data_IF_040288453722
#
_entry.id   IF_040288453722
#
_cell.length_a   1.000
_cell.length_b   1.000
_cell.length_c   1.000
_cell.angle_alpha   90.00
_cell.angle_beta   90.00
_cell.angle_gamma   90.00
#
_symmetry.space_group_name_H-M   'P 1'
#
loop_
_entity.id
_entity.type
_entity.pdbx_description
1 polymer ?
#
# COMPACT_ATOMS: atom_id res chain seq x y z
N UNK A 1 -34.69 -20.28 54.43
CA UNK A 1 -33.45 -20.84 54.33
C UNK A 1 -33.59 -21.37 52.75
N UNK A 2 -34.63 -21.79 52.13
CA UNK A 2 -34.39 -22.79 51.09
C UNK A 2 -34.00 -21.80 49.96
N UNK A 3 -35.48 -20.56 49.73
CA UNK A 3 -35.02 -19.44 48.93
C UNK A 3 -33.59 -18.91 48.66
N UNK A 4 -32.96 -18.65 49.55
CA UNK A 4 -31.71 -18.19 50.03
C UNK A 4 -30.68 -18.79 49.74
N UNK A 5 -30.37 -20.26 49.20
CA UNK A 5 -29.82 -21.43 48.79
C UNK A 5 -30.17 -21.31 47.33
N UNK A 6 -31.44 -21.04 46.87
CA UNK A 6 -31.91 -21.40 45.62
C UNK A 6 -31.43 -20.56 44.73
N UNK A 7 -31.37 -18.89 45.85
CA UNK A 7 -31.26 -17.42 44.87
C UNK A 7 -29.85 -17.51 44.76
N UNK A 8 -28.88 -18.10 45.40
CA UNK A 8 -27.36 -18.62 45.59
C UNK A 8 -26.96 -19.12 44.53
N UNK A 9 -27.33 -20.41 44.34
CA UNK A 9 -27.78 -21.83 43.11
C UNK A 9 -27.56 -20.65 41.86
N UNK A 10 -28.54 -20.27 41.68
CA UNK A 10 -29.08 -19.44 40.55
C UNK A 10 -27.84 -17.74 40.48
N UNK A 11 -27.44 -17.46 41.18
CA UNK A 11 -26.24 -16.84 40.89
C UNK A 11 -25.26 -17.28 40.49
N UNK A 12 -24.73 -18.76 40.86
CA UNK A 12 -23.73 -19.31 40.20
C UNK A 12 -23.91 -20.35 38.73
N UNK A 13 -25.28 -20.25 38.50
CA UNK A 13 -25.65 -21.32 37.47
C UNK A 13 -25.30 -20.43 35.71
N UNK A 14 -24.99 -21.17 35.15
CA UNK A 14 -24.63 -20.89 33.63
C UNK A 14 -25.72 -19.67 33.20
N UNK A 15 -26.77 -19.47 33.44
CA UNK A 15 -27.50 -18.06 33.15
C UNK A 15 -27.32 -17.01 34.45
N UNK A 16 -26.62 -17.13 35.22
CA UNK A 16 -26.54 -16.47 36.71
C UNK A 16 -25.98 -15.22 36.74
N UNK A 17 -25.59 -14.25 36.92
CA UNK A 17 -25.19 -12.79 37.00
C UNK A 17 -23.53 -13.05 37.12
N UNK A 18 -23.26 -14.12 37.83
CA UNK A 18 -21.97 -14.55 37.90
C UNK A 18 -21.12 -15.01 36.46
N UNK A 19 -21.38 -15.67 35.13
CA UNK A 19 -21.30 -16.37 34.51
C UNK A 19 -21.48 -15.57 33.28
N UNK A 20 -22.68 -14.59 33.52
CA UNK A 20 -22.56 -12.89 32.52
C UNK A 20 -21.64 -12.48 32.43
N UNK A 21 -21.11 -11.76 33.56
CA UNK A 21 -19.71 -11.37 34.54
C UNK A 21 -19.00 -12.01 34.14
N UNK A 22 -18.37 -12.55 33.59
CA UNK A 22 -17.13 -13.64 33.17
C UNK A 22 -16.85 -13.61 31.98
N UNK A 23 -18.59 -13.53 30.87
CA UNK A 23 -18.40 -13.23 29.40
C UNK A 23 -18.19 -12.42 28.78
N UNK A 24 -18.85 -11.36 30.07
CA UNK A 24 -18.67 -9.61 30.01
C UNK A 24 -17.23 -9.53 29.27
N UNK A 25 -16.34 -9.96 30.64
CA UNK A 25 -14.82 -9.49 30.89
C UNK A 25 -14.29 -10.57 29.78
N UNK A 26 -14.69 -11.47 29.48
CA UNK A 26 -13.77 -12.52 28.07
C UNK A 26 -13.97 -11.65 26.80
N UNK A 27 -15.38 -10.98 26.43
CA UNK A 27 -15.62 -10.19 25.45
C UNK A 27 -15.15 -9.02 25.63
N UNK A 28 -14.73 -7.84 25.91
CA UNK A 28 -14.16 -7.33 26.75
C UNK A 28 -12.66 -7.28 26.44
N UNK A 29 -11.94 -8.42 27.05
CA UNK A 29 -10.74 -8.30 26.93
C UNK A 29 -10.05 -9.41 25.76
N UNK A 30 -10.85 -9.86 25.00
CA UNK A 30 -10.52 -10.47 23.91
C UNK A 30 -10.91 -9.68 22.33
N UNK A 31 -12.13 -8.79 22.50
CA UNK A 31 -11.95 -7.56 21.60
C UNK A 31 -10.81 -5.89 22.06
N UNK A 32 -10.52 -5.76 23.03
CA UNK A 32 -9.40 -4.82 23.61
C UNK A 32 -8.10 -5.38 22.97
N UNK A 33 -7.72 -6.25 24.02
CA UNK A 33 -6.12 -7.17 23.81
C UNK A 33 -6.09 -7.97 22.48
N UNK A 34 -6.97 -8.23 21.92
CA UNK A 34 -6.33 -9.29 20.88
C UNK A 34 -6.36 -8.64 19.26
N UNK A 35 -8.01 -8.31 19.30
CA UNK A 35 -8.40 -7.65 17.90
C UNK A 35 -7.84 -6.65 17.22
N UNK A 36 -7.90 -5.29 18.64
CA UNK A 36 -7.54 -3.78 18.36
C UNK A 36 -6.14 -4.19 17.99
N UNK A 37 -5.27 -4.87 18.66
CA UNK A 37 -3.99 -5.01 17.95
C UNK A 37 -3.06 -5.15 16.79
N UNK A 38 -4.08 -6.07 16.66
CA UNK A 38 -4.02 -7.07 15.49
C UNK A 38 -4.49 -6.33 13.83
N UNK A 39 -5.64 -5.03 13.84
CA UNK A 39 -6.12 -4.66 13.52
C UNK A 39 -5.54 -3.35 12.86
N UNK A 40 -4.87 -2.61 13.97
CA UNK A 40 -3.78 -1.30 13.69
C UNK A 40 -2.49 -2.29 12.94
N UNK A 41 -1.84 -3.74 13.63
CA UNK A 41 -0.68 -4.00 13.11
C UNK A 41 -1.04 -4.19 11.26
N UNK A 42 -1.91 -4.73 11.12
CA UNK A 42 -2.59 -4.97 9.25
C UNK A 42 -2.66 -4.02 9.02
N UNK A 43 -3.26 -2.43 9.39
CA UNK A 43 -3.15 -1.57 8.82
C UNK A 43 -1.72 -0.77 8.24
N UNK A 44 -0.95 -0.85 10.13
CA UNK A 44 0.33 -0.15 9.50
C UNK A 44 1.01 -0.71 8.55
N UNK A 45 0.97 -2.29 8.20
CA UNK A 45 1.77 -3.13 7.41
C UNK A 45 1.12 -2.81 5.87
N UNK A 46 -0.18 -2.95 5.92
CA UNK A 46 -0.79 -2.38 4.72
C UNK A 46 -0.66 -0.87 4.14
N UNK A 47 -0.24 0.16 4.97
CA UNK A 47 0.24 1.17 4.93
C UNK A 47 2.06 1.18 4.40
N UNK A 48 2.92 0.47 5.09
CA UNK A 48 4.40 0.27 4.75
C UNK A 48 4.43 -0.40 3.39
N UNK A 49 3.76 -1.76 3.24
CA UNK A 49 3.48 -2.41 1.95
C UNK A 49 3.19 -1.04 0.75
N UNK A 50 2.95 -0.41 0.79
CA UNK A 50 2.00 1.03 -0.36
C UNK A 50 3.03 1.57 -0.55
N UNK A 51 3.70 2.34 0.55
CA UNK A 51 4.90 3.12 0.75
C UNK A 51 6.05 2.66 -0.15
N UNK A 52 6.38 1.25 0.18
CA UNK A 52 7.30 -0.20 -0.69
C UNK A 52 7.11 0.31 -2.03
N UNK A 53 6.07 0.25 -2.41
CA UNK A 53 5.35 -0.14 -3.79
C UNK A 53 5.20 1.40 -4.70
N UNK A 54 5.24 2.60 -3.94
CA UNK A 54 5.35 3.74 -4.44
C UNK A 54 6.73 3.96 -4.95
N UNK A 55 7.98 3.47 -4.06
CA UNK A 55 8.80 3.83 -4.12
C UNK A 55 10.00 2.76 -4.96
N UNK A 56 9.08 1.35 -5.40
CA UNK A 56 9.56 0.42 -5.95
C UNK A 56 9.24 1.26 -7.52
N UNK A 57 8.15 1.88 -7.70
CA UNK A 57 7.94 2.34 -9.46
C UNK A 57 8.46 3.20 -9.28
N UNK A 58 8.71 4.56 -8.60
CA UNK A 58 9.69 5.96 -8.94
C UNK A 58 11.38 5.10 -8.77
N UNK A 59 11.82 3.92 -8.58
CA UNK A 59 12.99 3.53 -8.89
C UNK A 59 12.95 3.01 -9.91
N UNK A 60 11.88 1.89 -10.75
CA UNK A 60 11.98 1.76 -12.04
C UNK A 60 12.25 2.75 -13.24
N UNK A 61 11.14 3.49 -12.94
CA UNK A 61 11.39 4.98 -13.95
C UNK A 61 12.60 5.14 -13.68
N UNK A 62 13.68 5.44 -12.68
CA UNK A 62 14.59 6.00 -12.91
C UNK A 62 15.53 5.44 -13.64
N UNK A 63 15.61 4.04 -13.39
CA UNK A 63 16.41 3.18 -13.81
C UNK A 63 16.02 2.76 -15.15
N UNK A 64 14.91 2.60 -15.69
CA UNK A 64 14.07 2.73 -17.13
C UNK A 64 15.13 3.79 -18.04
N UNK A 65 15.13 5.50 -17.57
CA UNK A 65 15.65 6.43 -17.85
C UNK A 65 17.11 6.14 -17.83
N UNK A 66 17.57 6.23 -16.93
CA UNK A 66 19.09 5.92 -16.86
C UNK A 66 19.62 5.25 -17.54
N UNK A 67 19.00 3.57 -17.93
CA UNK A 67 19.52 2.94 -18.82
C UNK A 67 19.40 3.32 -20.44
N UNK A 68 17.97 4.23 -20.78
CA UNK A 68 18.00 4.66 -21.95
C UNK A 68 19.12 5.58 -22.25
N UNK A 69 19.50 6.24 -21.44
CA UNK A 69 20.60 7.44 -21.45
C UNK A 69 21.99 6.73 -21.65
N UNK A 70 22.06 5.64 -20.68
CA UNK A 70 23.52 4.66 -20.97
C UNK A 70 23.54 4.33 -22.37
N UNK A 71 22.59 3.79 -22.84
CA UNK A 71 22.14 3.06 -24.37
C UNK A 71 22.53 4.26 -25.75
N UNK A 72 22.08 5.63 -25.05
CA UNK A 72 22.66 6.61 -26.05
C UNK A 72 23.89 7.03 -26.25
N UNK A 73 24.20 6.91 -25.07
CA UNK A 73 25.55 7.49 -25.02
C UNK A 73 26.31 6.17 -25.49
N UNK A 74 26.14 5.12 -25.36
CA UNK A 74 27.05 3.46 -25.51
C UNK A 74 26.70 4.20 -27.24
N UNK A 75 25.66 3.82 -28.21
CA UNK A 75 25.11 4.25 -29.43
C UNK A 75 26.28 5.55 -30.06
N UNK A 76 26.38 6.35 -29.38
CA UNK A 76 27.49 7.25 -29.85
C UNK A 76 28.58 7.53 -30.11
N UNK A 77 29.10 6.52 -28.77
CA UNK A 77 30.39 6.23 -28.69
C UNK A 77 30.94 5.29 -29.75
N UNK A 78 29.95 3.58 -30.10
CA UNK A 78 29.98 3.19 -30.98
C UNK A 78 30.48 3.29 -32.35
N UNK A 79 29.15 4.33 -32.92
CA UNK A 79 28.77 4.91 -34.03
C UNK A 79 30.09 5.87 -34.00
N UNK A 80 30.48 6.33 -33.55
CA UNK A 80 31.48 7.46 -33.61
C UNK A 80 33.02 6.71 -34.21
N UNK A 81 32.91 5.34 -33.99
CA UNK A 81 34.18 4.44 -33.86
C UNK A 81 34.21 3.66 -34.95
N UNK A 82 33.09 3.60 -35.64
CA UNK A 82 32.78 2.32 -36.99
C UNK A 82 32.86 3.02 -37.76
N UNK A 83 32.39 1.86 -38.87
CA UNK A 83 32.41 2.40 -40.46
C UNK A 83 31.25 3.20 -40.96
N UNK A 84 30.68 3.28 -39.84
CA UNK A 84 28.91 3.75 -39.73
C UNK A 84 28.92 5.13 -39.24
N UNK A 85 30.73 6.11 -38.99
CA UNK A 85 30.45 7.43 -38.20
C UNK A 85 29.61 8.53 -39.96
N UNK A 86 29.89 8.40 -41.16
CA UNK A 86 28.98 8.94 -42.30
C UNK A 86 27.65 8.75 -42.31
N UNK A 87 26.99 7.73 -42.49
CA UNK A 87 25.76 7.62 -41.80
C UNK A 87 25.06 8.30 -40.64
N UNK A 88 25.80 8.12 -39.59
CA UNK A 88 25.40 8.00 -38.35
C UNK A 88 25.70 10.22 -38.55
N UNK A 89 26.30 10.64 -38.78
CA UNK A 89 26.75 11.75 -38.28
C UNK A 89 25.13 12.76 -39.55
N UNK A 90 25.10 12.06 -40.84
CA UNK A 90 23.86 12.63 -41.29
C UNK A 90 22.43 12.49 -40.20
N UNK A 91 22.42 11.36 -40.05
CA UNK A 91 21.23 11.10 -39.09
C UNK A 91 21.26 11.93 -37.73
N UNK A 92 22.41 12.31 -37.29
CA UNK A 92 22.15 13.56 -36.45
C UNK A 92 22.11 14.97 -36.58
N UNK A 93 22.95 15.25 -38.05
CA UNK A 93 22.32 16.66 -38.65
C UNK A 93 20.98 16.87 -39.10
N UNK A 94 20.31 15.81 -39.26
CA UNK A 94 19.12 15.86 -39.77
C UNK A 94 18.15 15.51 -38.33
N UNK A 95 18.65 15.76 -37.21
CA UNK A 95 17.88 15.57 -36.30
C UNK A 95 17.21 14.76 -35.65
N UNK A 96 17.35 13.14 -36.52
CA UNK A 96 16.93 11.77 -36.22
C UNK A 96 16.61 11.44 -34.41
N UNK A 97 18.38 11.78 -33.89
CA UNK A 97 18.79 11.33 -32.85
C UNK A 97 18.26 12.27 -31.99
N UNK A 98 17.78 13.40 -31.93
CA UNK A 98 17.41 14.32 -30.79
C UNK A 98 15.84 14.25 -30.99
N UNK A 99 15.25 14.22 -32.07
CA UNK A 99 13.90 13.49 -32.11
C UNK A 99 13.80 12.21 -31.56
N UNK A 100 14.16 11.19 -31.64
CA UNK A 100 14.04 10.11 -30.44
C UNK A 100 14.38 10.16 -28.98
N UNK A 101 15.22 10.77 -28.79
CA UNK A 101 15.78 11.53 -27.54
C UNK A 101 14.35 11.99 -26.58
N UNK A 102 13.90 13.11 -28.01
CA UNK A 102 12.56 13.93 -27.41
C UNK A 102 11.35 13.24 -27.01
N UNK A 103 11.12 12.42 -28.11
CA UNK A 103 9.69 11.58 -28.16
C UNK A 103 10.23 10.48 -26.93
N UNK A 104 11.69 10.00 -26.49
CA UNK A 104 11.46 8.97 -25.17
C UNK A 104 11.08 9.86 -24.00
N UNK A 105 11.97 11.09 -23.82
CA UNK A 105 11.68 11.72 -22.54
C UNK A 105 10.07 12.01 -22.50
N UNK A 106 9.49 12.33 -23.47
CA UNK A 106 7.58 12.80 -23.78
C UNK A 106 7.04 11.10 -23.31
N UNK A 107 7.19 10.42 -23.96
CA UNK A 107 6.85 9.00 -23.53
C UNK A 107 6.91 8.79 -21.83
N UNK A 108 8.41 8.69 -21.21
CA UNK A 108 8.37 8.60 -19.97
C UNK A 108 7.37 9.49 -19.10
N UNK A 109 7.27 10.72 -19.77
CA UNK A 109 6.58 11.51 -18.69
C UNK A 109 5.14 11.29 -18.73
N UNK A 110 4.61 11.02 -20.04
CA UNK A 110 3.55 10.21 -20.08
C UNK A 110 3.41 9.06 -19.80
N UNK A 111 3.82 8.37 -20.02
CA UNK A 111 4.07 6.99 -18.86
C UNK A 111 4.19 7.11 -17.22
N UNK A 112 4.73 7.96 -17.26
CA UNK A 112 4.74 8.26 -15.42
C UNK A 112 4.05 8.22 -14.97
N UNK A 113 3.37 9.82 -15.46
CA UNK A 113 1.99 10.19 -14.83
C UNK A 113 0.76 9.05 -15.03
N UNK A 114 0.82 8.21 -16.17
CA UNK A 114 -0.43 7.51 -16.12
C UNK A 114 -0.22 6.42 -14.67
N UNK A 115 1.29 6.18 -15.04
CA UNK A 115 1.98 4.96 -13.20
C UNK A 115 1.34 5.51 -11.94
N UNK A 116 1.60 6.93 -12.45
CA UNK A 116 1.09 8.31 -10.93
C UNK A 116 -0.41 7.77 -10.53
N UNK A 117 -1.22 8.30 -11.88
CA UNK A 117 -2.65 8.40 -11.83
C UNK A 117 -3.27 7.01 -11.07
N UNK A 118 -2.80 5.83 -11.73
CA UNK A 118 -2.88 4.03 -11.55
C UNK A 118 -2.67 4.06 -9.65
N UNK A 119 -1.34 4.51 -9.11
CA UNK A 119 -1.16 4.29 -8.00
C UNK A 119 -2.03 5.36 -7.39
N UNK A 120 -2.49 6.63 -7.72
CA UNK A 120 -3.42 7.38 -7.05
C UNK A 120 -5.12 6.71 -6.76
N UNK A 121 -5.35 6.35 -8.37
CA UNK A 121 -6.40 5.25 -7.70
C UNK A 121 -6.15 4.41 -6.67
N UNK A 122 -5.37 3.89 -6.90
CA UNK A 122 -4.92 2.72 -5.46
C UNK A 122 -5.16 3.15 -4.07
N UNK A 123 -4.76 3.82 -4.06
CA UNK A 123 -4.70 5.19 -2.70
C UNK A 123 -5.77 5.71 -2.41
N UNK A 124 -6.40 6.07 -3.12
CA UNK A 124 -8.13 6.53 -3.12
C UNK A 124 -8.48 4.81 -2.54
N UNK A 125 -9.02 3.94 -3.46
CA UNK A 125 -9.68 2.80 -2.95
C UNK A 125 -9.04 2.62 -1.82
N UNK A 126 -8.31 2.57 -1.20
CA UNK A 126 -7.08 1.69 -0.46
C UNK A 126 -7.65 2.65 0.91
N UNK A 127 -7.31 4.28 1.03
CA UNK A 127 -7.57 4.97 2.00
C UNK A 127 -9.47 4.82 2.40
N UNK A 128 -10.18 4.40 1.87
CA UNK A 128 -11.52 3.87 0.95
C UNK A 128 -11.49 2.97 2.36
N UNK A 129 -11.29 2.04 2.37
CA UNK A 129 -11.15 0.45 2.69
C UNK A 129 -10.29 0.67 4.67
N UNK A 130 -9.29 1.40 4.68
CA UNK A 130 -8.93 2.06 6.03
C UNK A 130 -10.03 2.65 6.33
N UNK A 131 -10.64 3.46 5.67
CA UNK A 131 -11.19 4.33 6.39
C UNK A 131 -12.73 3.59 7.03
N UNK A 132 -13.04 2.75 6.40
CA UNK A 132 -14.30 1.21 6.39
C UNK A 132 -13.79 0.64 8.08
N UNK A 133 -12.45 -0.11 8.02
CA UNK A 133 -11.83 -0.76 9.06
C UNK A 133 -11.33 0.08 10.07
N UNK A 134 -10.95 1.65 9.55
CA UNK A 134 -10.76 2.29 11.36
C UNK A 134 -12.83 2.83 11.93
N UNK A 135 -13.61 2.76 11.30
CA UNK A 135 -15.04 2.80 11.30
C UNK A 135 -15.17 1.43 12.02
N UNK A 136 -15.01 0.38 12.11
CA UNK A 136 -15.60 -0.61 12.55
C UNK A 136 -14.50 -0.91 13.53
N UNK A 137 -13.25 -0.48 14.09
CA UNK A 137 -12.27 -0.10 15.00
C UNK A 137 -13.14 0.56 16.11
N UNK A 138 -13.67 1.76 15.64
CA UNK A 138 -14.55 2.40 15.96
C UNK A 138 -15.65 1.95 16.55
N UNK A 139 -16.68 1.42 15.96
CA UNK A 139 -17.68 0.52 16.54
C UNK A 139 -17.37 -0.70 17.64
N UNK A 140 -16.86 -1.17 17.28
CA UNK A 140 -15.80 -2.64 18.22
C UNK A 140 -15.76 -1.73 19.62
N UNK A 141 -14.48 -0.92 19.76
CA UNK A 141 -14.44 -0.03 20.83
C UNK A 141 -15.59 0.17 21.64
N UNK A 142 -16.99 0.91 20.76
CA UNK A 142 -17.76 0.92 21.34
C UNK A 142 -19.02 -0.23 22.28
N UNK A 143 -18.54 -1.18 21.27
CA UNK A 143 -18.98 -2.41 21.53
C UNK A 143 -18.56 -2.96 22.78
N UNK A 144 -17.22 -2.60 23.18
CA UNK A 144 -16.18 -3.12 24.01
C UNK A 144 -16.87 -2.41 25.19
N UNK A 145 -16.83 -1.02 25.08
CA UNK A 145 -16.72 -0.20 26.64
C UNK A 145 -18.59 -0.45 27.27
N UNK A 146 -19.50 -0.47 26.21
CA UNK A 146 -20.88 -0.70 27.00
C UNK A 146 -20.64 -2.19 27.31
#
# INVERSE_FOLDING_TARGET
MPQLISLLLGFFSSAGSFAKFFLWIGKKVSITAVILPIQITLIGAIITFRLSLFTAIITLIMFVYNKFTDLMAFVDLKMSQDFLTVPYKILQSLGVIEAISDFYASFTIVFTTLLLAFIAKLAVNSLSQLSDEFYKIGVLLQLGIK
#
